data_IF_498644392649
#
_entry.id   IF_498644392649
#
_cell.length_a   1.000
_cell.length_b   1.000
_cell.length_c   1.000
_cell.angle_alpha   90.00
_cell.angle_beta   90.00
_cell.angle_gamma   90.00
#
_symmetry.space_group_name_H-M   'P 1'
#
loop_
_entity.id
_entity.type
_entity.pdbx_description
1 polymer ?
#
# COMPACT_ATOMS: atom_id res chain seq x y z
N UNK A 1 3.73 7.99 -5.82
CA UNK A 1 4.43 7.73 -4.75
C UNK A 1 5.15 9.09 -4.44
N UNK A 2 5.17 8.72 -2.92
CA UNK A 2 6.11 9.51 -2.34
C UNK A 2 7.67 9.53 -2.12
N UNK A 3 8.69 9.60 -2.35
CA UNK A 3 10.39 9.49 -2.17
C UNK A 3 10.84 10.86 -1.55
N UNK A 4 11.75 10.56 -1.02
CA UNK A 4 12.62 11.52 0.22
C UNK A 4 13.60 10.55 1.07
N UNK A 5 14.29 11.93 1.40
CA UNK A 5 15.68 11.17 2.70
C UNK A 5 14.72 10.28 3.94
N UNK A 6 15.93 9.97 4.64
CA UNK A 6 15.09 9.33 6.11
C UNK A 6 14.77 10.60 6.93
N UNK A 7 13.98 10.11 7.55
CA UNK A 7 13.21 11.53 8.52
C UNK A 7 12.49 12.45 7.76
N UNK A 8 12.27 12.75 6.47
CA UNK A 8 11.72 14.08 5.48
C UNK A 8 10.27 13.90 6.01
N UNK A 9 9.48 13.28 6.67
CA UNK A 9 7.41 12.63 7.20
C UNK A 9 7.45 12.10 6.34
N UNK A 10 7.65 10.86 5.42
CA UNK A 10 6.69 10.74 4.65
C UNK A 10 5.93 9.67 5.00
N UNK A 11 6.21 8.83 5.93
CA UNK A 11 4.99 7.77 6.56
C UNK A 11 3.88 8.74 7.49
N UNK A 12 4.80 9.67 8.30
CA UNK A 12 4.03 10.70 8.72
C UNK A 12 2.38 10.93 8.14
N UNK A 13 3.16 11.60 6.44
CA UNK A 13 2.29 12.12 5.85
C UNK A 13 1.09 10.84 5.45
N UNK A 14 1.51 9.88 4.98
CA UNK A 14 0.62 9.07 4.74
C UNK A 14 -0.29 8.34 6.06
N UNK A 15 0.20 8.57 7.46
CA UNK A 15 -1.14 8.20 8.02
C UNK A 15 -1.88 9.51 8.07
N UNK A 16 -1.51 10.19 8.43
CA UNK A 16 -2.51 11.35 7.92
C UNK A 16 -3.24 11.43 7.14
N UNK A 17 -2.80 11.09 5.86
CA UNK A 17 -3.99 10.57 4.68
C UNK A 17 -4.50 9.76 4.78
N UNK A 18 -4.40 8.68 5.34
CA UNK A 18 -5.00 7.63 5.81
C UNK A 18 -5.84 7.77 6.83
N UNK A 19 -5.78 8.68 7.80
CA UNK A 19 -6.40 8.85 8.87
C UNK A 19 -5.93 8.00 10.05
N UNK A 20 -4.89 7.38 10.55
CA UNK A 20 -4.33 6.63 11.30
C UNK A 20 -3.36 7.53 12.31
N UNK A 21 -3.25 8.95 11.70
CA UNK A 21 -2.69 9.74 12.49
C UNK A 21 -3.38 11.43 12.16
N UNK A 22 -3.46 12.36 12.97
CA UNK A 22 -4.40 13.70 12.84
C UNK A 22 -3.08 14.36 12.67
N UNK A 23 -3.64 15.32 11.49
CA UNK A 23 -3.01 16.56 10.96
C UNK A 23 -3.00 17.51 12.54
N UNK A 24 -2.11 18.45 12.43
CA UNK A 24 -2.06 19.38 14.06
C UNK A 24 -2.66 20.65 13.09
N UNK A 25 -2.41 21.01 11.53
CA UNK A 25 -2.35 22.14 10.99
C UNK A 25 -3.63 21.78 9.64
N UNK A 26 -4.48 22.77 9.06
CA UNK A 26 -4.36 22.55 7.76
C UNK A 26 -5.86 21.29 7.40
N UNK A 27 -5.98 21.15 6.17
CA UNK A 27 -7.13 20.36 6.37
C UNK A 27 -6.77 19.16 5.18
N UNK A 28 -7.65 18.02 5.52
CA UNK A 28 -7.49 16.85 4.59
C UNK A 28 -8.80 16.60 3.69
N UNK A 29 -8.99 16.50 2.45
CA UNK A 29 -10.32 16.25 1.92
C UNK A 29 -10.09 14.64 1.24
N UNK A 30 -11.13 14.35 1.50
CA UNK A 30 -11.56 12.93 0.57
C UNK A 30 -12.81 12.99 0.01
N UNK A 31 -12.65 12.61 -1.30
CA UNK A 31 -13.95 12.87 -2.02
C UNK A 31 -14.90 14.21 -1.73
N UNK A 32 -14.10 15.30 -1.41
CA UNK A 32 -14.79 16.55 -1.45
C UNK A 32 -15.07 16.77 0.54
N UNK A 33 -15.02 15.41 0.66
CA UNK A 33 -15.15 15.43 2.07
C UNK A 33 -13.87 15.47 3.09
N UNK A 34 -14.72 17.32 3.93
CA UNK A 34 -13.34 16.81 4.75
C UNK A 34 -13.01 16.02 6.21
N UNK A 35 -11.96 15.78 6.12
CA UNK A 35 -12.07 14.32 7.48
C UNK A 35 -11.31 14.66 8.58
N UNK A 36 -10.59 16.08 8.51
CA UNK A 36 -9.64 16.58 9.59
C UNK A 36 -10.12 16.68 11.12
N UNK A 37 -11.07 16.88 11.46
CA UNK A 37 -11.91 16.94 12.59
C UNK A 37 -12.54 16.05 12.74
N UNK A 38 -12.56 14.63 11.85
CA UNK A 38 -13.04 13.09 12.64
C UNK A 38 -12.29 12.63 14.08
N UNK A 39 -14.05 12.17 14.75
CA UNK A 39 -13.35 11.87 16.17
C UNK A 39 -12.65 10.17 15.56
N UNK A 40 -12.07 9.66 16.82
CA UNK A 40 -11.34 8.57 16.43
C UNK A 40 -12.37 7.00 15.99
N UNK A 41 -13.76 7.37 16.63
CA UNK A 41 -14.53 6.40 15.87
C UNK A 41 -14.91 6.57 14.41
N UNK A 42 -14.97 8.08 14.01
CA UNK A 42 -14.88 8.26 12.51
C UNK A 42 -13.77 8.15 11.66
N UNK A 43 -12.73 7.99 11.96
CA UNK A 43 -11.33 7.72 11.30
C UNK A 43 -11.31 6.36 11.06
N UNK A 44 -11.70 5.57 12.37
CA UNK A 44 -11.57 3.91 12.33
C UNK A 44 -12.73 3.34 11.23
N UNK A 45 -13.96 4.55 11.41
CA UNK A 45 -14.78 3.95 10.37
C UNK A 45 -14.59 3.92 8.69
N UNK A 46 -13.57 5.34 8.71
CA UNK A 46 -13.23 6.33 7.51
C UNK A 46 -12.02 5.06 6.97
N UNK A 47 -11.24 4.47 7.24
CA UNK A 47 -10.15 3.53 7.28
C UNK A 47 -10.77 1.88 6.86
N UNK A 48 -11.65 1.85 7.88
CA UNK A 48 -12.27 0.21 7.54
C UNK A 48 -12.73 0.46 6.28
N UNK A 49 -13.76 1.43 5.35
CA UNK A 49 -14.36 0.98 4.26
C UNK A 49 -13.68 1.79 2.84
N UNK A 50 -12.28 2.76 3.70
CA UNK A 50 -12.16 3.61 1.97
C UNK A 50 -10.38 3.10 2.35
N UNK A 51 -10.07 2.63 3.32
CA UNK A 51 -8.53 2.59 3.27
C UNK A 51 -7.82 1.18 2.98
N UNK A 52 -7.20 0.34 2.61
CA UNK A 52 -6.32 -0.85 2.47
C UNK A 52 -4.70 -0.39 3.23
N UNK A 53 -4.17 -1.42 3.45
CA UNK A 53 -2.73 -0.89 4.20
C UNK A 53 -1.91 -2.05 3.75
N UNK A 54 -0.55 -1.86 3.06
CA UNK A 54 0.48 -2.67 2.81
C UNK A 54 1.56 -2.18 3.73
N UNK A 55 1.78 -2.50 4.99
CA UNK A 55 2.91 -2.41 5.64
C UNK A 55 4.69 -2.86 5.54
N UNK A 56 5.63 -2.20 5.78
CA UNK A 56 7.11 -2.52 5.63
C UNK A 56 7.17 -3.89 6.58
N UNK A 57 6.80 -4.07 7.47
CA UNK A 57 5.95 -5.13 8.28
C UNK A 57 4.82 -5.63 8.40
N UNK A 58 4.77 -6.62 8.03
CA UNK A 58 3.47 -7.24 7.24
C UNK A 58 2.82 -7.31 8.23
N UNK A 59 2.88 -7.68 9.67
CA UNK A 59 2.17 -7.97 10.76
C UNK A 59 0.85 -8.39 10.31
N UNK A 60 0.79 -10.03 10.24
CA UNK A 60 0.19 -11.18 10.35
C UNK A 60 0.19 -11.90 11.90
N UNK A 61 -0.88 -11.93 12.14
CA UNK A 61 -1.32 -12.47 13.62
C UNK A 61 -0.85 -14.37 13.19
N UNK A 62 0.27 -14.45 14.14
CA UNK A 62 0.97 -15.73 14.27
C UNK A 62 -0.02 -16.74 14.27
N UNK A 63 -0.74 -16.83 15.48
CA UNK A 63 -1.59 -18.04 16.07
C UNK A 63 -3.07 -17.65 14.96
N UNK A 64 -3.29 -16.80 14.03
CA UNK A 64 -4.00 -17.16 12.68
C UNK A 64 -3.49 -17.96 11.65
N UNK A 65 -4.27 -18.55 11.10
CA UNK A 65 -3.75 -19.23 9.80
C UNK A 65 -4.19 -17.84 8.40
N UNK A 66 -3.28 -17.66 7.04
CA UNK A 66 -3.68 -16.90 6.37
C UNK A 66 -4.80 -16.42 6.40
N UNK A 67 -6.05 -17.39 5.97
CA UNK A 67 -7.14 -16.92 5.52
C UNK A 67 -8.00 -16.20 7.09
N UNK A 68 -7.84 -16.46 7.92
CA UNK A 68 -8.55 -16.05 9.08
C UNK A 68 -7.88 -14.50 9.27
N UNK A 69 -6.33 -14.25 9.12
CA UNK A 69 -5.56 -12.95 8.76
C UNK A 69 -6.37 -12.06 7.97
N UNK A 70 -6.68 -12.26 6.69
CA UNK A 70 -7.58 -11.70 5.71
C UNK A 70 -9.00 -11.53 6.25
N UNK A 71 -9.70 -13.04 6.87
CA UNK A 71 -11.10 -12.44 6.99
C UNK A 71 -11.29 -11.40 8.55
N UNK A 72 -10.38 -11.19 9.22
CA UNK A 72 -10.49 -10.57 10.76
C UNK A 72 -10.47 -8.87 9.73
N UNK A 73 -9.40 -8.47 8.68
CA UNK A 73 -10.56 -6.98 8.30
C UNK A 73 -11.03 -7.19 7.21
N UNK A 74 -11.49 -8.15 6.42
CA UNK A 74 -13.05 -8.43 6.02
C UNK A 74 -14.28 -7.99 6.64
N UNK A 75 -14.42 -8.28 8.02
CA UNK A 75 -15.79 -8.59 8.50
C UNK A 75 -15.67 -7.72 9.59
N UNK A 76 -14.35 -6.56 9.97
CA UNK A 76 -14.68 -5.41 10.31
C UNK A 76 -16.17 -4.29 9.29
N UNK A 77 -16.04 -4.72 8.28
CA UNK A 77 -17.27 -3.80 7.37
C UNK A 77 -18.37 -4.09 7.13
N UNK A 78 -18.92 -5.38 7.92
CA UNK A 78 -20.56 -5.30 8.37
C UNK A 78 -20.91 -6.30 7.10
N UNK A 79 -20.39 -6.96 5.89
CA UNK A 79 -20.58 -7.85 4.86
C UNK A 79 -20.36 -8.97 5.48
N UNK A 80 -21.44 -9.69 4.52
CA UNK A 80 -21.41 -11.16 4.89
C UNK A 80 -20.55 -12.23 4.70
N UNK A 81 -20.59 -13.15 5.23
CA UNK A 81 -19.12 -13.94 5.74
C UNK A 81 -19.31 -14.50 4.46
N UNK A 82 -19.93 -15.51 4.52
CA UNK A 82 -19.71 -15.96 3.01
C UNK A 82 -19.19 -15.43 1.81
N UNK A 83 -19.32 -14.26 1.90
CA UNK A 83 -19.25 -12.84 0.44
C UNK A 83 -17.57 -12.94 0.84
N UNK A 84 -17.51 -12.49 2.14
CA UNK A 84 -15.65 -12.13 2.64
C UNK A 84 -14.98 -13.26 2.62
N UNK A 85 -15.55 -14.54 3.04
CA UNK A 85 -14.89 -16.25 2.54
C UNK A 85 -14.32 -16.09 0.69
N UNK A 86 -15.41 -15.87 0.47
CA UNK A 86 -15.60 -16.25 -1.51
C UNK A 86 -14.50 -14.93 -2.27
N UNK A 87 -14.78 -13.51 -1.51
CA UNK A 87 -13.45 -12.98 -1.94
C UNK A 87 -12.19 -13.05 -1.72
N UNK A 88 -11.98 -13.55 -0.37
CA UNK A 88 -10.56 -13.74 0.22
C UNK A 88 -9.96 -14.72 -0.86
N UNK A 89 -10.96 -16.07 -0.83
CA UNK A 89 -10.46 -17.18 -1.84
C UNK A 89 -10.16 -16.65 -3.06
N UNK A 90 -10.65 -15.53 -3.76
CA UNK A 90 -10.64 -15.25 -5.43
C UNK A 90 -9.33 -14.06 -5.24
N UNK A 91 -9.03 -12.96 -3.87
CA UNK A 91 -7.66 -12.67 -3.82
C UNK A 91 -6.48 -13.10 -3.78
N UNK A 92 -6.80 -14.25 -2.78
CA UNK A 92 -5.97 -15.53 -2.60
C UNK A 92 -5.17 -16.35 -4.07
N UNK A 93 -5.94 -16.32 -4.86
CA UNK A 93 -5.88 -17.03 -6.01
C UNK A 93 -4.66 -16.13 -6.91
N UNK A 94 -5.64 -15.06 -6.91
CA UNK A 94 -5.38 -13.78 -8.68
C UNK A 94 -3.59 -13.35 -7.66
N UNK A 95 -3.34 -13.53 -6.37
CA UNK A 95 -1.65 -13.26 -5.85
C UNK A 95 -0.77 -14.39 -5.70
N UNK A 96 -1.65 -15.57 -6.44
CA UNK A 96 -0.49 -16.88 -6.78
C UNK A 96 -0.03 -17.43 -5.46
N UNK A 97 -1.51 -17.54 -4.48
CA UNK A 97 -1.54 -18.56 -3.19
C UNK A 97 -2.74 -19.05 -3.07
N UNK A 98 -2.77 -20.57 -3.58
CA UNK A 98 -3.81 -21.49 -3.56
C UNK A 98 -4.26 -22.04 -2.16
N UNK A 99 -5.38 -23.25 -2.25
CA UNK A 99 -5.92 -23.58 -1.17
C UNK A 99 -5.15 -24.40 -0.19
N UNK A 100 -4.10 -24.58 -0.36
CA UNK A 100 -2.93 -25.46 0.66
C UNK A 100 -2.10 -24.56 1.21
N UNK A 101 -1.84 -23.34 0.82
CA UNK A 101 -1.42 -22.02 1.14
C UNK A 101 -2.58 -21.18 2.06
N UNK A 102 -3.71 -20.90 2.14
CA UNK A 102 -4.15 -19.92 3.02
C UNK A 102 -4.74 -20.48 4.19
N UNK A 103 -4.25 -21.66 4.59
CA UNK A 103 -4.58 -22.56 5.84
C UNK A 103 -3.58 -22.57 6.85
N UNK A 104 -1.94 -22.36 5.92
CA UNK A 104 -1.11 -22.26 7.00
C UNK A 104 -0.76 -20.89 7.56
N UNK A 105 0.06 -21.15 9.04
CA UNK A 105 -0.03 -19.70 9.76
C UNK A 105 1.65 -19.56 9.10
N UNK A 106 1.54 -17.79 9.04
CA UNK A 106 2.68 -17.28 9.04
C UNK A 106 4.11 -17.99 9.26
N UNK A 107 3.94 -18.75 10.30
CA UNK A 107 5.70 -19.14 10.53
C UNK A 107 5.60 -20.51 8.86
N UNK A 108 5.15 -20.62 8.62
CA UNK A 108 5.28 -21.87 7.58
C UNK A 108 4.74 -20.91 5.89
N UNK A 109 5.34 -19.88 5.94
CA UNK A 109 5.23 -19.35 4.75
C UNK A 109 6.75 -18.51 4.25
N UNK A 110 7.05 -18.63 3.27
CA UNK A 110 8.01 -17.25 2.62
C UNK A 110 7.96 -16.16 3.19
N UNK A 111 8.47 -14.67 3.10
CA UNK A 111 8.57 -13.51 3.55
C UNK A 111 7.86 -12.72 2.24
N UNK A 112 8.03 -13.77 0.59
CA UNK A 112 7.40 -13.20 -0.86
C UNK A 112 6.12 -13.73 -0.39
N UNK A 113 5.98 -14.57 0.35
CA UNK A 113 4.03 -15.12 0.05
C UNK A 113 3.26 -14.13 1.54
N UNK A 114 3.98 -13.68 2.34
CA UNK A 114 3.83 -12.98 3.87
C UNK A 114 3.24 -11.72 2.43
N UNK A 115 4.43 -11.40 2.55
CA UNK A 115 3.97 -9.95 1.30
C UNK A 115 2.37 -9.83 0.52
N UNK A 116 2.36 -11.05 -0.68
CA UNK A 116 1.16 -11.16 -0.74
C UNK A 116 0.09 -11.24 -0.32
N UNK A 117 -0.06 -12.04 1.09
CA UNK A 117 -1.46 -12.42 2.31
C UNK A 117 -1.56 -10.24 2.66
N UNK A 118 -0.64 -9.55 2.64
CA UNK A 118 -0.48 -8.22 2.91
C UNK A 118 -1.26 -7.46 2.45
N UNK A 119 -1.09 -7.76 1.02
CA UNK A 119 -1.85 -7.52 -0.28
C UNK A 119 -3.57 -7.79 -0.27
N UNK A 120 -3.48 -8.86 -0.09
CA UNK A 120 -5.16 -9.54 -0.26
C UNK A 120 -5.41 -9.08 0.91
N UNK A 121 -4.69 -8.79 2.62
CA UNK A 121 -5.66 -8.07 3.31
C UNK A 121 -5.96 -6.83 3.22
N UNK A 122 -5.07 -6.06 2.75
CA UNK A 122 -5.49 -4.58 2.18
C UNK A 122 -6.67 -4.52 1.35
N UNK A 123 -7.08 -5.58 -0.08
CA UNK A 123 -7.90 -5.40 -0.84
C UNK A 123 -9.20 -6.15 -0.26
N UNK A 124 -9.83 -6.70 1.09
CA UNK A 124 -10.21 -7.53 1.00
C UNK A 124 -11.90 -6.89 0.62
N UNK A 125 -11.59 -5.29 1.45
CA UNK A 125 -13.07 -4.60 1.19
C UNK A 125 -13.02 -3.56 0.44
N UNK A 126 -12.37 -3.77 -0.57
CA UNK A 126 -12.07 -3.18 -1.83
C UNK A 126 -12.38 -1.46 -1.71
N UNK A 127 -11.11 -1.18 -1.07
CA UNK A 127 -11.12 0.16 -0.76
C UNK A 127 -10.95 1.18 -1.17
N UNK A 128 -10.82 2.42 -1.10
CA UNK A 128 -10.69 3.28 -2.62
C UNK A 128 -9.50 3.93 -2.78
N UNK A 129 -8.75 3.64 -1.49
CA UNK A 129 -7.17 3.73 -1.92
C UNK A 129 -6.74 2.58 -0.96
N UNK A 130 -5.37 2.46 -1.23
CA UNK A 130 -4.61 1.53 -0.50
C UNK A 130 -2.94 2.56 -0.70
N UNK A 131 -3.01 2.14 0.73
CA UNK A 131 -1.49 2.83 1.28
C UNK A 131 -0.66 1.70 1.53
N UNK A 132 0.88 2.09 0.59
CA UNK A 132 1.62 1.32 1.11
C UNK A 132 3.12 2.45 1.59
N UNK A 133 3.51 1.66 2.78
CA UNK A 133 4.14 2.12 3.67
C UNK A 133 5.83 0.97 3.40
N UNK A 134 6.62 1.15 2.17
CA UNK A 134 8.14 0.61 1.95
C UNK A 134 7.26 -0.97 1.89
N UNK A 135 6.68 -0.80 0.82
CA UNK A 135 5.99 -2.29 0.78
C UNK A 135 6.66 -3.67 0.65
N UNK A 136 8.40 -3.20 -0.04
CA UNK A 136 9.14 -4.01 -0.29
C UNK A 136 10.71 -4.31 0.51
N UNK A 137 10.61 -3.42 1.63
CA UNK A 137 11.56 -3.31 2.75
C UNK A 137 12.18 -4.13 3.37
N UNK A 138 11.03 -4.83 3.87
CA UNK A 138 11.71 -6.34 4.92
C UNK A 138 12.01 -7.91 3.25
N UNK A 139 11.78 -7.34 2.26
CA UNK A 139 11.55 -8.63 1.36
C UNK A 139 13.00 -9.06 0.68
N UNK A 140 13.56 -10.09 0.04
CA UNK A 140 14.31 -10.16 -0.82
C UNK A 140 14.08 -9.54 -2.44
N UNK A 141 15.25 -9.30 -3.36
CA UNK A 141 14.36 -8.83 -4.50
C UNK A 141 13.94 -9.67 -5.23
N UNK A 142 13.60 -10.53 -5.72
CA UNK A 142 12.45 -11.51 -5.91
C UNK A 142 11.34 -11.43 -5.81
N UNK A 143 11.20 -11.59 -4.32
CA UNK A 143 10.14 -11.03 -3.81
C UNK A 143 9.33 -10.20 -3.40
N UNK A 144 10.21 -9.29 -3.59
CA UNK A 144 9.93 -7.56 -3.42
C UNK A 144 9.58 -7.32 -5.37
N UNK A 145 9.90 -7.61 -6.19
CA UNK A 145 9.27 -7.56 -7.53
C UNK A 145 7.99 -7.74 -7.53
N UNK A 146 7.86 -9.27 -7.11
CA UNK A 146 6.92 -9.86 -7.24
C UNK A 146 5.32 -8.93 -6.59
N UNK A 147 6.19 -8.51 -5.09
CA UNK A 147 4.98 -7.55 -4.44
C UNK A 147 4.70 -6.42 -5.22
N UNK A 148 5.55 -5.71 -6.13
CA UNK A 148 5.64 -4.81 -6.80
C UNK A 148 4.39 -4.87 -8.07
N UNK A 149 4.95 -6.23 -8.62
CA UNK A 149 4.14 -6.89 -9.95
C UNK A 149 2.28 -7.02 -9.71
N UNK A 150 2.16 -7.28 -8.48
CA UNK A 150 0.88 -7.31 -8.17
C UNK A 150 0.28 -5.78 -8.09
N UNK A 151 1.21 -5.00 -7.02
CA UNK A 151 0.48 -3.94 -6.82
C UNK A 151 0.15 -3.27 -8.18
N UNK A 152 0.77 -2.78 -9.22
CA UNK A 152 0.80 -2.35 -10.45
C UNK A 152 -0.30 -3.32 -11.20
N UNK A 153 -0.42 -4.69 -10.94
CA UNK A 153 -1.59 -4.98 -12.17
C UNK A 153 -2.98 -4.28 -10.96
N UNK A 154 -2.78 -4.56 -9.72
CA UNK A 154 -3.89 -3.44 -9.06
C UNK A 154 -4.47 -2.35 -9.62
N UNK A 155 -2.67 -1.53 -9.99
CA UNK A 155 -3.39 -0.35 -10.48
C UNK A 155 -3.79 0.00 -11.52
N UNK A 156 -3.42 -0.79 -11.99
CA UNK A 156 -3.79 -0.71 -13.89
C UNK A 156 -5.32 -0.99 -14.15
N UNK A 157 -5.82 -2.09 -13.15
CA UNK A 157 -7.45 -2.78 -13.08
C UNK A 157 -8.13 -1.42 -12.05
N UNK A 158 -7.05 -0.28 -11.92
CA UNK A 158 -8.23 0.90 -11.45
C UNK A 158 -8.00 1.20 -9.85
N UNK A 159 -7.18 0.45 -9.12
CA UNK A 159 -6.87 0.61 -7.60
C UNK A 159 -6.20 1.97 -7.64
N UNK A 160 -6.01 3.10 -7.21
CA UNK A 160 -5.68 4.01 -6.69
C UNK A 160 -4.35 3.28 -5.36
N UNK A 161 -3.15 3.93 -5.81
CA UNK A 161 -2.15 3.32 -4.55
C UNK A 161 -0.86 4.51 -4.32
N UNK A 162 -1.31 4.77 -3.00
CA UNK A 162 -0.65 5.78 -2.59
C UNK A 162 1.01 4.87 -1.82
N UNK A 163 1.89 5.28 -2.34
CA UNK A 163 2.95 4.60 -2.41
C UNK A 163 4.13 5.68 -1.58
N UNK A 164 4.65 5.32 -0.02
CA UNK A 164 5.98 6.18 0.30
C UNK A 164 7.01 4.80 0.34
N UNK A 165 8.32 5.30 -0.82
CA UNK A 165 10.16 4.49 -0.64
C UNK A 165 11.14 5.08 -0.57
N UNK A 166 12.27 4.69 -0.53
CA UNK A 166 13.21 5.40 -0.98
C UNK A 166 13.90 4.54 -1.31
N UNK A 167 13.19 3.20 -2.63
CA UNK A 167 14.04 2.35 -3.73
C UNK A 167 13.43 3.11 -4.89
N UNK A 168 14.19 2.89 -5.76
CA UNK A 168 14.59 3.37 -7.20
C UNK A 168 13.37 2.43 -7.92
N UNK A 169 13.57 1.16 -7.53
CA UNK A 169 12.55 0.64 -8.21
C UNK A 169 10.80 0.20 -7.78
N UNK A 170 10.60 0.59 -6.77
CA UNK A 170 9.33 0.81 -6.18
C UNK A 170 9.10 2.41 -6.96
N UNK A 171 9.72 2.98 -6.71
CA UNK A 171 9.67 4.63 -7.34
C UNK A 171 9.03 4.59 -8.79
N UNK A 172 9.83 3.79 -9.47
CA UNK A 172 9.69 3.97 -11.01
C UNK A 172 8.23 3.29 -11.75
N UNK A 173 7.74 2.16 -10.57
CA UNK A 173 6.41 2.05 -10.92
C UNK A 173 5.36 3.32 -11.15
N UNK A 174 5.21 4.19 -10.06
CA UNK A 174 4.48 5.15 -9.89
C UNK A 174 4.52 6.17 -10.64
N UNK A 175 3.08 6.49 -11.17
CA UNK A 175 2.98 7.39 -12.37
C UNK A 175 3.11 9.09 -11.96
N UNK A 176 3.23 9.21 -10.44
CA UNK A 176 3.43 10.47 -10.20
C UNK A 176 4.04 9.98 -9.26
N UNK A 177 5.31 11.17 -8.68
CA UNK A 177 6.75 10.94 -8.02
C UNK A 177 6.43 12.33 -6.81
N UNK A 178 5.99 12.53 -6.08
CA UNK A 178 6.44 13.45 -5.54
C UNK A 178 7.60 13.83 -4.29
N UNK A 179 8.34 14.73 -4.42
CA UNK A 179 9.35 14.43 -3.40
C UNK A 179 9.20 14.87 -2.35
N UNK A 180 9.65 14.79 -1.19
CA UNK A 180 9.39 15.58 0.18
C UNK A 180 10.58 15.11 0.91
N UNK A 181 11.03 16.45 1.53
CA UNK A 181 12.34 16.74 1.86
C UNK A 181 11.89 18.53 2.89
N UNK A 182 12.27 17.85 4.60
CA UNK A 182 12.23 18.64 5.71
C UNK A 182 10.60 18.66 5.83
N UNK A 183 9.57 17.88 5.63
CA UNK A 183 8.16 17.78 5.83
C UNK A 183 6.83 19.12 4.75
N UNK A 184 7.76 19.17 3.71
CA UNK A 184 7.21 19.90 1.95
C UNK A 184 7.96 19.31 1.01
N UNK A 185 6.85 18.99 0.22
CA UNK A 185 6.71 18.78 -1.37
C UNK A 185 7.75 19.82 -1.85
N UNK A 186 8.80 19.25 -2.06
CA UNK A 186 10.06 19.77 -3.14
C UNK A 186 10.08 19.91 -4.46
N UNK A 187 9.32 18.80 -5.36
CA UNK A 187 9.55 18.50 -6.29
C UNK A 187 8.32 17.46 -7.02
N UNK A 188 8.06 17.45 -8.23
CA UNK A 188 7.20 16.60 -8.51
C UNK A 188 7.67 16.09 -10.02
N UNK A 189 7.90 14.76 -10.22
CA UNK A 189 7.65 14.33 -11.66
C UNK A 189 6.96 12.85 -11.96
N UNK A 190 6.07 13.57 -13.05
CA UNK A 190 5.35 12.70 -13.63
C UNK A 190 6.01 12.24 -14.60
N UNK A 191 5.77 10.39 -14.43
CA UNK A 191 6.07 9.43 -15.07
C UNK A 191 4.89 8.77 -16.51
N UNK A 192 3.54 9.07 -15.89
CA UNK A 192 2.45 8.30 -16.51
C UNK A 192 2.47 7.07 -16.04
N UNK A 193 1.47 6.24 -16.71
CA UNK A 193 1.06 4.40 -16.41
C UNK A 193 2.57 4.14 -16.59
N UNK A 194 2.81 3.28 -15.64
CA UNK A 194 3.72 2.64 -15.63
C UNK A 194 3.59 1.17 -16.69
N UNK A 195 4.08 0.72 -18.14
CA UNK A 195 3.74 0.05 -18.84
C UNK A 195 5.18 -1.41 -18.96
N UNK A 196 6.18 -0.94 -18.01
CA UNK A 196 7.40 -1.19 -17.93
C UNK A 196 8.27 -0.66 -17.76
N UNK A 197 9.65 -1.52 -17.22
CA UNK A 197 11.08 -0.10 -16.84
C UNK A 197 11.69 0.06 -19.03
N UNK A 198 11.48 1.03 -19.10
CA UNK A 198 12.42 1.91 -20.36
C UNK A 198 13.05 2.45 -19.45
N UNK A 199 14.49 2.87 -20.33
CA UNK A 199 15.85 3.69 -20.31
C UNK A 199 15.01 5.36 -19.82
N UNK A 200 14.66 5.30 -20.68
CA UNK A 200 13.75 6.95 -20.66
C UNK A 200 12.48 7.08 -19.39
N UNK A 201 12.27 5.92 -19.02
CA UNK A 201 11.75 6.26 -17.48
C UNK A 201 12.75 6.57 -16.49
N UNK A 202 13.80 5.71 -16.34
CA UNK A 202 14.59 5.54 -15.27
C UNK A 202 15.40 7.34 -15.41
N UNK A 203 15.87 7.50 -16.77
CA UNK A 203 16.40 8.66 -16.67
C UNK A 203 15.71 9.89 -15.96
N UNK A 204 14.66 10.17 -16.92
CA UNK A 204 14.05 11.10 -16.15
C UNK A 204 13.47 11.02 -14.84
N UNK A 205 13.17 9.99 -14.25
CA UNK A 205 13.33 9.74 -12.67
C UNK A 205 14.50 10.47 -12.31
N UNK A 206 15.83 9.62 -12.00
CA UNK A 206 17.11 9.65 -12.20
C UNK A 206 17.33 11.29 -12.19
N UNK A 207 17.20 11.92 -13.24
CA UNK A 207 17.47 13.25 -13.27
C UNK A 207 16.89 14.57 -12.06
N UNK A 208 15.47 13.72 -12.33
CA UNK A 208 14.54 14.48 -11.16
C UNK A 208 15.19 14.29 -10.03
N UNK A 209 15.45 13.17 -9.75
CA UNK A 209 15.38 13.13 -7.91
C UNK A 209 17.39 13.94 -7.79
N UNK A 210 18.14 13.82 -8.71
CA UNK A 210 19.81 14.27 -8.95
C UNK A 210 19.31 15.96 -8.20
N UNK A 211 18.75 16.41 -9.31
CA UNK A 211 18.13 18.20 -9.15
C UNK A 211 17.63 18.16 -7.63
N UNK A 212 16.56 17.07 -6.57
CA UNK A 212 16.47 17.18 -5.48
C UNK A 212 17.25 16.99 -4.37
N UNK A 213 18.42 16.60 -4.72
CA UNK A 213 19.68 16.22 -4.00
C UNK A 213 19.70 14.89 -3.32
N UNK A 214 19.15 14.12 -3.77
CA UNK A 214 18.67 12.78 -3.56
C UNK A 214 19.91 11.53 -3.60
#
# INVERSE_FOLDING_TARGET
VFMGPSGSGKSTLLHMLSGMDRASMGEIYFKGTNFTKYSEKQLAQFRRINCGYVFQQIYLINSMNLMDNVLVSGLLVGKNKKQIVQRGKELFMEVGLTEKEWVKYPSQISGGQMGRVGIVRALINNPEVVFADEPTGALDSASGKAVLDLLTEFNHRGQTIIMVTHDLKSALRGNRILYLKDGRIDGECVLGTYEGETEERKEKLIYFLERMGW
#
